data_IF_681978442734
#
_entry.id   IF_681978442734
#
_cell.length_a   1.000
_cell.length_b   1.000
_cell.length_c   1.000
_cell.angle_alpha   90.00
_cell.angle_beta   90.00
_cell.angle_gamma   90.00
#
_symmetry.space_group_name_H-M   'P 1'
#
loop_
_entity.id
_entity.type
_entity.pdbx_description
1 polymer ?
#
# COMPACT_ATOMS: atom_id res chain seq x y z
N UNK A 1 7.49 -22.54 15.81
CA UNK A 1 8.43 -21.19 16.99
C UNK A 1 6.80 -20.91 17.32
N UNK A 2 6.64 -20.27 18.90
CA UNK A 2 5.80 -19.44 19.38
C UNK A 2 5.89 -17.91 19.03
N UNK A 3 4.79 -17.45 18.52
CA UNK A 3 4.58 -15.99 17.73
C UNK A 3 3.75 -15.48 18.49
N UNK A 4 3.92 -13.86 18.59
CA UNK A 4 3.19 -12.69 18.60
C UNK A 4 3.75 -12.24 17.32
N UNK A 5 2.29 -12.06 16.98
CA UNK A 5 1.99 -11.49 15.60
C UNK A 5 1.15 -10.11 15.68
N UNK A 6 1.56 -8.80 15.12
CA UNK A 6 1.31 -7.87 15.26
C UNK A 6 1.02 -6.99 14.03
N UNK A 7 -0.42 -7.21 13.88
CA UNK A 7 -1.13 -6.24 12.33
C UNK A 7 -2.25 -6.01 11.83
N UNK A 8 -2.85 -4.99 10.93
CA UNK A 8 -3.90 -4.73 11.40
C UNK A 8 -4.92 -5.13 9.88
N UNK A 9 -4.27 -4.24 8.58
CA UNK A 9 -5.10 -4.44 7.60
C UNK A 9 -4.93 -5.93 6.83
N UNK A 10 -5.67 -5.86 6.06
CA UNK A 10 -5.87 -6.76 4.95
C UNK A 10 -4.69 -7.62 4.45
N UNK A 11 -3.89 -6.29 4.36
CA UNK A 11 -2.42 -7.05 3.69
C UNK A 11 -1.47 -7.90 5.17
N UNK A 12 -1.95 -7.66 5.98
CA UNK A 12 -1.19 -8.68 6.76
C UNK A 12 -1.78 -10.29 7.34
N UNK A 13 -2.94 -10.04 6.92
CA UNK A 13 -3.89 -11.57 6.87
C UNK A 13 -3.00 -12.82 6.62
N UNK A 14 -2.84 -12.29 5.13
CA UNK A 14 -1.83 -13.69 4.05
C UNK A 14 -0.94 -14.22 5.62
N UNK A 15 -0.44 -13.56 5.81
CA UNK A 15 0.93 -13.08 6.72
C UNK A 15 0.48 -14.34 7.85
N UNK A 16 -0.55 -14.28 8.52
CA UNK A 16 -0.45 -14.88 9.89
C UNK A 16 -1.55 -16.05 9.29
N UNK A 17 -1.94 -16.20 8.73
CA UNK A 17 -2.53 -17.47 8.17
C UNK A 17 -1.44 -18.74 7.55
N UNK A 18 -0.20 -18.18 6.44
CA UNK A 18 0.80 -18.27 6.43
C UNK A 18 1.48 -19.26 7.54
N UNK A 19 1.81 -18.31 8.81
CA UNK A 19 2.46 -18.59 9.63
C UNK A 19 1.44 -19.79 10.63
N UNK A 20 0.18 -19.93 10.93
CA UNK A 20 -0.81 -20.94 11.36
C UNK A 20 -0.48 -22.15 10.92
N UNK A 21 -0.22 -21.98 9.22
CA UNK A 21 -0.64 -23.12 8.34
C UNK A 21 0.64 -23.72 8.34
N UNK A 22 1.85 -23.11 8.85
CA UNK A 22 3.26 -23.58 8.73
C UNK A 22 3.81 -24.24 10.11
N UNK A 23 2.28 -24.73 11.14
CA UNK A 23 2.53 -25.01 12.10
C UNK A 23 2.84 -23.88 13.79
N UNK A 24 3.47 -22.86 13.19
CA UNK A 24 3.82 -21.80 14.62
C UNK A 24 2.37 -21.76 15.79
N UNK A 25 3.08 -21.62 16.32
CA UNK A 25 1.82 -21.44 17.79
C UNK A 25 1.97 -19.68 17.43
N UNK A 26 0.92 -19.36 16.95
CA UNK A 26 0.73 -17.58 17.11
C UNK A 26 -0.21 -17.53 18.10
N UNK A 27 0.51 -17.22 19.66
CA UNK A 27 -0.31 -17.28 20.88
C UNK A 27 -1.01 -16.09 21.17
N UNK A 28 -0.84 -15.05 20.30
CA UNK A 28 -1.61 -13.48 20.47
C UNK A 28 -1.22 -12.84 19.15
N UNK A 29 -2.46 -12.00 18.66
CA UNK A 29 -2.28 -11.19 17.89
C UNK A 29 -2.47 -9.89 18.94
N UNK A 30 -1.75 -9.41 18.05
CA UNK A 30 -1.66 -7.65 18.17
C UNK A 30 -2.52 -6.61 17.30
N UNK A 31 -3.24 -5.85 17.59
CA UNK A 31 -3.75 -5.08 15.94
C UNK A 31 -4.27 -3.95 16.96
N UNK A 32 -4.85 -2.69 15.64
CA UNK A 32 -5.29 -1.77 16.10
C UNK A 32 -6.56 -1.72 16.79
N UNK A 33 -7.08 -0.87 17.71
CA UNK A 33 -8.80 -0.98 18.05
C UNK A 33 -9.42 -0.81 17.27
N UNK A 34 -10.39 -1.52 16.98
CA UNK A 34 -11.93 -1.37 15.98
C UNK A 34 -12.17 -0.26 15.80
N UNK A 35 -12.66 0.14 14.81
CA UNK A 35 -12.95 1.73 13.82
C UNK A 35 -14.15 1.95 13.24
N UNK A 36 -15.14 2.62 13.49
CA UNK A 36 -16.16 2.82 12.91
C UNK A 36 -15.81 2.73 11.53
N UNK A 37 -16.89 2.10 10.62
CA UNK A 37 -16.59 2.15 9.53
C UNK A 37 -18.25 1.98 8.51
N UNK A 38 -18.05 2.11 7.62
CA UNK A 38 -19.27 2.73 6.40
C UNK A 38 -19.89 4.46 6.90
N UNK A 39 -20.93 4.15 6.29
CA UNK A 39 -22.20 5.06 7.00
C UNK A 39 -22.88 5.18 7.89
N UNK A 40 -22.65 3.88 8.17
CA UNK A 40 -23.39 4.02 9.77
C UNK A 40 -23.04 4.13 10.83
N UNK A 41 -21.19 4.72 10.57
CA UNK A 41 -20.53 4.20 11.76
C UNK A 41 -20.57 3.06 12.86
N UNK A 42 -21.03 1.52 12.20
CA UNK A 42 -20.36 0.63 12.89
C UNK A 42 -19.07 0.82 13.52
N UNK A 43 -18.99 -0.05 14.50
CA UNK A 43 -17.79 -0.52 14.98
C UNK A 43 -17.39 -1.87 13.93
N UNK A 44 -15.99 -2.10 13.29
CA UNK A 44 -16.06 -2.90 12.59
C UNK A 44 -14.51 -3.80 13.13
N UNK A 45 -14.29 -4.79 13.13
CA UNK A 45 -13.06 -5.78 13.51
C UNK A 45 -11.99 -5.11 12.85
N UNK A 46 -10.98 -4.95 12.89
CA UNK A 46 -9.79 -5.39 11.62
C UNK A 46 -9.51 -6.40 11.16
N UNK A 47 -9.06 -6.56 10.16
CA UNK A 47 -8.96 -7.82 9.07
C UNK A 47 -8.64 -8.57 9.86
N UNK A 48 -7.17 -8.49 10.64
CA UNK A 48 -6.28 -9.37 11.14
C UNK A 48 -6.79 -9.89 12.66
N UNK A 49 -7.79 -9.18 13.00
CA UNK A 49 -8.50 -9.71 14.00
C UNK A 49 -9.91 -10.30 13.81
N UNK A 50 -10.58 -10.72 12.83
CA UNK A 50 -11.22 -11.13 12.37
C UNK A 50 -10.13 -12.65 11.66
N UNK A 51 -9.43 -12.58 11.24
CA UNK A 51 -8.36 -13.98 10.93
C UNK A 51 -8.30 -14.25 12.24
N UNK A 52 -8.05 -13.92 13.08
CA UNK A 52 -7.27 -14.22 14.59
C UNK A 52 -8.18 -15.53 15.21
N UNK A 53 -9.57 -14.33 15.50
CA UNK A 53 -10.84 -15.04 15.66
C UNK A 53 -11.31 -16.46 14.96
N UNK A 54 -10.97 -16.34 13.60
CA UNK A 54 -11.21 -17.76 13.10
C UNK A 54 -10.56 -19.12 13.79
N UNK A 55 -9.31 -18.88 14.05
CA UNK A 55 -8.18 -19.33 14.70
C UNK A 55 -8.58 -19.91 15.92
N UNK A 56 -9.63 -19.09 17.00
CA UNK A 56 -9.44 -19.49 18.17
C UNK A 56 -8.00 -18.80 19.09
N UNK A 57 -7.55 -17.05 18.33
CA UNK A 57 -6.01 -16.84 18.55
C UNK A 57 -6.66 -15.49 19.66
N UNK A 58 -6.30 -15.41 20.95
CA UNK A 58 -6.61 -14.71 21.50
C UNK A 58 -6.15 -12.88 20.60
N UNK A 59 -6.88 -11.70 21.08
CA UNK A 59 -6.42 -10.17 20.31
C UNK A 59 -6.61 -9.83 21.41
N UNK A 60 -5.37 -8.60 21.28
CA UNK A 60 -5.13 -7.24 22.09
C UNK A 60 -4.79 -6.48 21.14
N UNK A 61 -6.01 -5.57 21.62
CA UNK A 61 -6.06 -4.00 21.08
C UNK A 61 -5.70 -2.50 21.72
N UNK A 62 -4.65 -2.50 22.30
CA UNK A 62 -4.08 -1.41 22.82
C UNK A 62 -4.19 -0.36 22.14
N UNK A 63 -4.73 1.39 22.73
CA UNK A 63 -4.69 2.42 21.99
C UNK A 63 -3.12 2.52 21.84
N UNK A 64 -2.34 2.12 23.01
CA UNK A 64 -0.70 2.82 22.68
C UNK A 64 -0.13 1.67 23.03
N UNK A 65 0.00 1.06 22.03
CA UNK A 65 1.55 0.20 22.25
C UNK A 65 2.39 0.23 23.20
N UNK A 66 3.22 1.71 23.34
CA UNK A 66 4.10 1.92 24.57
C UNK A 66 3.89 2.05 25.81
N UNK A 67 2.54 2.20 26.12
CA UNK A 67 2.17 1.98 27.76
C UNK A 67 3.23 0.66 28.47
N UNK A 68 3.25 1.45 29.61
CA UNK A 68 3.79 0.33 30.29
C UNK A 68 3.19 -0.89 30.31
N UNK A 69 1.67 -1.02 30.76
CA UNK A 69 1.02 -1.74 30.82
C UNK A 69 0.97 -3.15 29.88
N UNK A 70 1.04 -2.55 28.56
CA UNK A 70 1.04 -3.11 27.18
C UNK A 70 2.38 -3.96 27.12
N UNK A 71 2.86 -4.10 27.64
CA UNK A 71 4.86 -4.36 27.84
C UNK A 71 4.45 -5.84 28.83
N UNK A 72 3.99 -5.41 30.01
CA UNK A 72 3.85 -6.27 31.11
C UNK A 72 3.14 -7.34 30.25
N UNK A 73 1.68 -7.15 29.46
CA UNK A 73 0.51 -8.16 29.27
C UNK A 73 1.33 -8.58 27.91
N UNK A 74 2.57 -8.22 27.35
CA UNK A 74 3.36 -9.17 26.05
C UNK A 74 4.04 -10.31 26.80
N UNK A 75 4.91 -9.77 27.97
CA UNK A 75 5.97 -10.41 28.47
C UNK A 75 5.01 -11.89 28.91
N UNK A 76 3.52 -11.78 29.18
CA UNK A 76 2.70 -13.30 29.93
C UNK A 76 3.57 -14.14 29.11
N UNK A 77 3.04 -14.19 27.62
CA UNK A 77 2.90 -14.89 26.54
C UNK A 77 4.59 -15.80 26.56
N UNK A 78 5.65 -15.07 26.62
CA UNK A 78 6.72 -15.89 26.51
C UNK A 78 6.69 -16.42 24.99
N UNK A 79 7.06 -15.33 23.87
CA UNK A 79 7.06 -15.66 22.84
C UNK A 79 8.45 -15.86 22.24
N UNK A 80 9.18 -16.38 21.40
CA UNK A 80 10.58 -16.50 20.81
C UNK A 80 10.50 -15.70 20.07
N UNK A 81 9.44 -15.13 18.88
CA UNK A 81 9.47 -13.57 18.08
C UNK A 81 8.59 -12.99 18.09
N UNK A 82 8.40 -11.83 17.94
CA UNK A 82 7.41 -11.23 17.20
C UNK A 82 7.42 -11.17 15.61
N UNK A 83 5.84 -11.05 15.09
CA UNK A 83 6.31 -11.06 13.67
C UNK A 83 5.20 -9.65 13.34
N UNK A 84 5.87 -8.53 13.16
CA UNK A 84 5.23 -6.79 12.79
C UNK A 84 5.37 -6.79 11.28
N UNK A 85 3.73 -6.72 10.82
CA UNK A 85 2.99 -6.12 9.29
C UNK A 85 2.48 -5.15 9.44
N UNK A 86 2.48 -3.64 8.95
CA UNK A 86 1.48 -2.88 9.06
C UNK A 86 0.60 -2.62 10.30
N UNK A 87 1.15 -2.61 11.68
CA UNK A 87 1.03 -2.70 12.91
C UNK A 87 -0.14 -1.09 12.80
N UNK A 88 0.83 -0.13 12.55
CA UNK A 88 0.55 1.15 12.82
C UNK A 88 0.50 1.80 13.74
N UNK A 89 1.68 1.37 14.67
CA UNK A 89 2.23 2.09 16.36
C UNK A 89 3.90 1.91 16.23
N UNK A 90 4.12 2.42 16.91
CA UNK A 90 5.68 2.41 16.96
C UNK A 90 6.08 2.09 18.17
N UNK A 91 6.65 0.61 17.95
CA UNK A 91 6.94 -0.35 19.14
C UNK A 91 8.38 0.31 19.80
N UNK A 92 8.12 0.64 21.07
CA UNK A 92 9.21 1.21 21.90
C UNK A 92 10.45 -0.20 21.95
N UNK A 93 10.97 0.54 22.50
CA UNK A 93 12.81 -0.46 22.50
C UNK A 93 12.66 -1.88 23.74
N UNK A 94 12.00 -1.31 24.20
CA UNK A 94 11.46 -2.73 25.45
C UNK A 94 11.00 -3.65 25.00
N UNK A 95 9.74 -4.14 23.98
CA UNK A 95 9.53 -4.82 22.99
C UNK A 95 9.83 -5.17 21.79
N UNK A 96 10.74 -4.39 21.15
CA UNK A 96 11.65 -4.77 19.96
C UNK A 96 12.40 -5.56 20.58
N UNK A 97 13.20 -5.75 21.88
CA UNK A 97 14.27 -6.63 22.57
C UNK A 97 13.74 -7.11 23.48
N UNK A 98 12.04 -7.92 23.83
CA UNK A 98 11.62 -8.50 24.20
C UNK A 98 11.54 -10.11 24.37
N UNK A 99 11.80 -10.47 22.72
CA UNK A 99 12.04 -11.81 22.79
C UNK A 99 13.25 -12.64 22.10
N UNK A 100 13.63 -13.20 22.33
CA UNK A 100 15.08 -13.71 21.63
C UNK A 100 15.39 -13.56 20.20
N UNK A 101 14.71 -13.48 19.44
CA UNK A 101 14.43 -13.29 18.30
C UNK A 101 14.03 -12.19 17.43
N UNK A 102 13.82 -11.00 18.43
CA UNK A 102 13.43 -9.54 18.52
C UNK A 102 12.01 -9.52 17.84
N UNK A 103 11.63 -8.38 16.66
CA UNK A 103 11.12 -8.43 15.75
C UNK A 103 11.11 -8.02 14.72
N UNK A 104 10.86 -9.35 13.88
CA UNK A 104 10.45 -9.63 11.85
C UNK A 104 9.96 -8.88 11.48
N UNK A 105 10.25 -7.71 11.01
CA UNK A 105 9.56 -6.74 9.55
C UNK A 105 8.97 -7.33 8.68
N UNK A 106 7.86 -7.64 8.05
CA UNK A 106 7.78 -7.45 6.65
C UNK A 106 7.57 -6.16 5.69
N UNK A 107 8.17 -5.55 5.12
CA UNK A 107 8.16 -4.59 5.15
C UNK A 107 8.21 -4.83 3.14
N UNK A 108 6.82 -3.80 2.55
CA UNK A 108 6.61 -4.16 1.02
C UNK A 108 7.37 -3.22 0.08
N UNK A 109 8.90 -3.14 0.17
CA UNK A 109 9.78 -2.48 -0.36
C UNK A 109 10.93 -3.58 -0.64
N UNK A 110 11.89 -3.07 -1.73
CA UNK A 110 12.79 -3.80 -1.59
C UNK A 110 14.10 -2.85 -0.95
N UNK A 111 14.09 -2.43 0.42
CA UNK A 111 14.80 -1.48 1.40
C UNK A 111 16.37 -1.62 1.09
N UNK A 112 17.08 -0.86 0.86
CA UNK A 112 16.75 0.64 1.77
C UNK A 112 15.79 1.25 0.63
N UNK A 113 15.30 1.04 -0.37
CA UNK A 113 13.86 2.13 -0.91
C UNK A 113 12.94 1.63 -0.54
N UNK A 114 12.30 3.06 -0.12
CA UNK A 114 11.14 3.01 -0.24
C UNK A 114 10.58 2.81 1.32
N UNK A 115 11.43 3.27 2.12
CA UNK A 115 11.05 3.40 3.68
C UNK A 115 10.04 3.64 4.35
N UNK A 116 9.12 3.29 5.16
CA UNK A 116 8.12 4.58 4.82
C UNK A 116 6.64 3.74 5.07
N UNK A 117 5.34 4.63 5.02
CA UNK A 117 4.19 3.82 5.43
C UNK A 117 3.54 3.30 3.82
N UNK A 118 3.77 4.37 2.65
CA UNK A 118 3.39 4.07 1.57
C UNK A 118 4.32 2.98 0.73
N UNK A 119 4.89 2.49 1.01
CA UNK A 119 6.06 1.69 -0.63
C UNK A 119 5.48 1.13 -1.81
N UNK A 120 4.22 0.93 -1.41
CA UNK A 120 3.38 0.12 -2.71
C UNK A 120 3.31 1.47 -3.68
N UNK A 121 2.32 1.81 -3.19
CA UNK A 121 1.80 2.94 -4.49
C UNK A 121 2.92 4.08 -4.69
N UNK A 122 4.24 4.43 -4.00
CA UNK A 122 5.42 5.04 -4.36
C UNK A 122 5.94 4.89 -5.27
N UNK A 123 6.40 3.13 -5.36
CA UNK A 123 6.80 2.38 -6.19
C UNK A 123 6.41 2.71 -7.55
N UNK A 124 5.21 2.18 -7.69
CA UNK A 124 4.41 2.78 -8.84
C UNK A 124 4.22 4.17 -9.65
N UNK A 125 3.88 4.62 -8.68
CA UNK A 125 4.22 6.83 -8.91
C UNK A 125 5.76 6.90 -9.65
N UNK A 126 6.66 6.25 -8.89
CA UNK A 126 7.78 7.00 -9.46
C UNK A 126 8.58 6.22 -10.27
N UNK A 127 7.53 5.19 -11.28
CA UNK A 127 7.91 4.08 -12.59
C UNK A 127 8.88 3.10 -12.27
N UNK A 128 9.11 2.15 -10.69
CA UNK A 128 10.25 1.13 -10.56
C UNK A 128 9.33 0.02 -11.69
N UNK A 129 10.20 -0.47 -12.25
CA UNK A 129 9.66 -1.75 -12.91
C UNK A 129 9.90 -2.77 -12.44
N UNK A 130 10.46 -2.76 -11.43
CA UNK A 130 11.08 -4.10 -9.92
C UNK A 130 10.40 -3.29 -8.38
N UNK A 131 10.02 -3.91 -7.74
CA UNK A 131 9.79 -4.04 -6.68
C UNK A 131 9.83 -5.32 -5.88
N UNK A 132 9.60 -5.12 -4.38
CA UNK A 132 9.34 -6.35 -3.62
C UNK A 132 9.17 -6.33 -2.31
N UNK A 133 9.68 -7.51 -1.22
CA UNK A 133 9.41 -7.64 0.01
C UNK A 133 10.51 -7.86 0.88
N UNK A 134 11.12 -7.00 1.73
CA UNK A 134 11.98 -7.53 2.77
C UNK A 134 11.59 -7.66 3.73
N UNK A 135 12.43 -8.95 4.52
CA UNK A 135 12.10 -9.24 5.44
C UNK A 135 13.33 -8.37 6.44
N UNK A 136 12.90 -8.00 7.76
CA UNK A 136 14.06 -7.24 8.54
C UNK A 136 13.95 -7.50 10.24
N UNK A 137 14.98 -7.19 10.86
CA UNK A 137 14.59 -7.05 12.28
C UNK A 137 14.61 -6.00 13.00
N UNK A 138 13.78 -5.22 12.61
CA UNK A 138 13.47 -3.75 13.70
C UNK A 138 14.57 -3.82 14.59
N UNK A 139 14.53 -2.01 13.95
CA UNK A 139 15.20 -1.34 15.40
C UNK A 139 14.49 0.01 16.02
N UNK A 140 14.81 1.21 16.34
CA UNK A 140 14.38 2.21 16.99
C UNK A 140 13.73 2.84 15.78
N UNK A 141 14.54 2.61 14.77
CA UNK A 141 14.34 3.78 13.74
C UNK A 141 12.85 3.53 12.54
N UNK A 142 13.07 4.23 11.70
CA UNK A 142 11.35 3.63 10.80
C UNK A 142 12.01 2.97 9.96
N UNK A 143 12.17 1.73 9.39
CA UNK A 143 12.34 1.12 8.55
C UNK A 143 14.14 1.05 8.02
N UNK A 144 15.20 1.17 8.78
CA UNK A 144 16.17 1.34 8.64
C UNK A 144 16.75 -0.29 9.61
N UNK A 145 15.86 -1.24 9.77
CA UNK A 145 16.26 -2.54 10.69
C UNK A 145 17.28 -3.35 10.11
N UNK A 146 18.20 -4.56 10.37
CA UNK A 146 19.07 -5.31 9.28
C UNK A 146 17.86 -6.03 8.39
N UNK A 147 18.18 -6.04 6.66
CA UNK A 147 17.95 -6.63 6.19
C UNK A 147 17.83 -8.19 6.99
N UNK A 148 17.25 -9.48 6.09
CA UNK A 148 17.39 -10.61 6.54
C UNK A 148 16.95 -11.24 5.14
N UNK A 149 16.04 -10.90 4.06
CA UNK A 149 15.96 -11.63 3.04
C UNK A 149 15.04 -10.58 2.38
N UNK A 150 14.92 -10.90 0.79
CA UNK A 150 14.48 -10.46 -0.23
C UNK A 150 13.79 -10.94 -1.33
N UNK A 151 12.38 -10.53 -1.94
CA UNK A 151 12.00 -11.38 -2.91
C UNK A 151 11.79 -9.91 -3.71
N UNK A 152 12.46 -10.10 -4.98
CA UNK A 152 11.94 -9.32 -6.39
C UNK A 152 10.03 -9.77 -6.55
N UNK A 153 9.56 -8.26 -7.19
CA UNK A 153 8.46 -8.51 -7.85
C UNK A 153 8.17 -7.43 -8.93
N UNK A 154 7.86 -8.65 -10.15
CA UNK A 154 8.08 -7.29 -11.52
C UNK A 154 6.56 -6.51 -10.88
N UNK A 155 7.00 -5.01 -11.72
CA UNK A 155 5.53 -4.23 -11.59
C UNK A 155 5.49 -4.30 -13.01
N UNK A 156 4.13 -4.63 -13.77
CA UNK A 156 3.73 -4.34 -14.74
C UNK A 156 3.41 -2.99 -15.46
N UNK A 157 3.06 -2.60 -16.49
CA UNK A 157 2.39 -2.02 -17.30
C UNK A 157 1.16 -1.76 -16.85
N UNK A 158 0.32 -2.41 -16.72
CA UNK A 158 -1.03 -2.72 -15.78
C UNK A 158 -1.14 -2.58 -14.68
N UNK A 159 -0.23 -3.13 -13.95
CA UNK A 159 -0.39 -2.92 -12.45
C UNK A 159 -0.57 -1.84 -11.39
N UNK A 160 -1.67 -1.97 -10.47
CA UNK A 160 -2.41 -1.11 -10.00
C UNK A 160 -2.07 -0.61 -8.49
N UNK A 161 -1.95 0.10 -7.92
CA UNK A 161 -1.42 -0.08 -6.47
C UNK A 161 -2.32 -1.04 -5.57
N UNK A 162 -3.61 -1.64 -5.91
CA UNK A 162 -4.22 -2.37 -5.96
C UNK A 162 -3.83 -3.83 -6.06
N UNK A 163 -3.71 -4.02 -7.36
CA UNK A 163 -3.09 -5.51 -7.45
C UNK A 163 -1.59 -5.80 -6.90
N UNK A 164 -0.95 -4.65 -7.23
CA UNK A 164 0.63 -4.79 -6.80
C UNK A 164 0.26 -5.18 -5.24
N UNK A 165 -0.33 -4.81 -4.31
CA UNK A 165 -0.68 -4.48 -3.07
C UNK A 165 -1.18 -6.66 -2.64
N UNK A 166 -2.29 -7.00 -3.58
CA UNK A 166 -2.33 -8.39 -3.16
C UNK A 166 -0.79 -9.25 -3.77
N UNK A 167 -0.29 -8.99 -4.92
CA UNK A 167 1.28 -9.58 -5.21
C UNK A 167 2.20 -9.55 -3.83
N UNK A 168 2.31 -8.53 -3.61
CA UNK A 168 3.19 -8.21 -2.27
C UNK A 168 2.98 -8.84 -0.77
N UNK A 169 1.47 -8.87 -0.78
CA UNK A 169 0.66 -9.76 0.57
C UNK A 169 1.38 -10.76 0.29
N UNK A 170 0.61 -12.01 -0.62
CA UNK A 170 1.14 -13.18 -1.23
C UNK A 170 2.70 -13.64 -1.22
N UNK A 171 3.58 -12.80 -1.74
CA UNK A 171 4.93 -12.72 -1.66
C UNK A 171 5.83 -12.86 -0.39
N UNK A 172 5.23 -11.93 0.58
CA UNK A 172 5.60 -11.58 2.23
C UNK A 172 4.92 -12.68 2.85
N UNK A 173 4.04 -12.89 2.72
CA UNK A 173 3.24 -14.28 3.14
C UNK A 173 4.47 -15.63 3.25
N UNK A 174 5.08 -15.82 2.16
CA UNK A 174 5.73 -16.85 2.23
C UNK A 174 7.24 -16.69 2.70
N UNK A 175 7.66 -15.25 2.35
CA UNK A 175 9.00 -14.84 2.66
C UNK A 175 9.20 -15.07 4.09
N UNK A 176 8.00 -14.48 4.63
CA UNK A 176 8.51 -14.30 6.37
C UNK A 176 8.13 -16.00 6.97
N UNK A 177 7.43 -16.78 6.43
CA UNK A 177 8.01 -18.24 7.08
C UNK A 177 9.36 -18.88 6.41
N UNK A 178 9.77 -18.48 5.13
CA UNK A 178 11.05 -18.79 5.25
C UNK A 178 12.05 -18.40 6.38
N UNK A 179 11.69 -16.97 6.56
CA UNK A 179 12.58 -16.09 6.99
C UNK A 179 12.81 -16.70 8.35
N UNK A 180 11.05 -17.05 8.93
CA UNK A 180 11.15 -17.31 10.44
C UNK A 180 11.88 -18.84 10.57
N UNK A 181 12.03 -19.75 9.43
CA UNK A 181 12.97 -21.00 9.26
C UNK A 181 14.13 -20.93 9.39
N UNK A 182 15.24 -19.98 8.58
CA UNK A 182 16.26 -19.35 8.54
C UNK A 182 16.63 -18.84 10.21
N UNK A 183 15.98 -18.57 10.67
CA UNK A 183 16.36 -17.87 12.29
C UNK A 183 16.03 -19.36 12.92
N UNK A 184 15.36 -20.09 13.23
CA UNK A 184 15.38 -20.83 13.55
C UNK A 184 16.31 -21.87 13.62
N UNK A 185 16.54 -22.63 12.64
CA UNK A 185 18.15 -23.11 11.86
C UNK A 185 19.03 -22.55 12.37
N UNK A 186 19.12 -21.23 12.19
CA UNK A 186 20.70 -20.32 12.83
C UNK A 186 21.15 -20.66 11.33
N UNK A 187 20.66 -19.99 10.00
CA UNK A 187 21.16 -19.76 8.93
C UNK A 187 20.98 -18.62 8.25
N UNK A 188 20.18 -17.77 8.87
CA UNK A 188 20.04 -16.23 8.40
C UNK A 188 21.14 -15.48 9.05
N UNK A 189 20.97 -14.63 7.93
CA UNK A 189 22.14 -13.80 8.19
C UNK A 189 21.23 -12.20 8.50
N UNK A 190 22.17 -10.74 8.28
CA UNK A 190 21.42 -9.88 8.90
C UNK A 190 22.36 -8.55 8.44
N UNK A 191 21.32 -8.43 7.37
CA UNK A 191 22.74 -7.07 6.79
C UNK A 191 21.75 -5.46 6.98
N UNK A 192 23.38 -4.44 7.45
CA UNK A 192 22.91 -3.25 7.64
C UNK A 192 22.41 -2.60 6.28
N UNK A 193 21.55 -2.32 6.44
CA UNK A 193 20.97 -1.04 5.49
C UNK A 193 21.95 -0.01 5.40
N UNK A 194 22.00 0.25 3.64
CA UNK A 194 22.67 1.47 3.85
C UNK A 194 21.83 2.53 3.48
N UNK A 195 22.17 4.00 2.73
CA UNK A 195 21.80 5.06 2.72
C UNK A 195 20.29 4.78 1.80
N UNK A 196 18.89 5.38 2.21
CA UNK A 196 18.11 4.89 0.87
C UNK A 196 18.28 5.97 -0.04
N UNK A 197 18.65 5.16 -1.40
CA UNK A 197 18.07 5.87 -2.46
C UNK A 197 17.09 6.83 -3.16
N UNK A 198 15.89 6.55 -2.34
CA UNK A 198 14.51 7.28 -2.54
C UNK A 198 14.31 7.99 -1.77
N UNK A 199 13.19 9.02 -1.42
CA UNK A 199 12.89 9.43 -0.43
C UNK A 199 12.12 8.71 0.28
N UNK A 200 11.33 8.87 1.11
CA UNK A 200 10.28 8.63 2.47
C UNK A 200 9.15 8.27 1.58
N UNK A 201 8.83 7.11 1.80
CA UNK A 201 7.11 6.65 1.07
C UNK A 201 6.28 7.72 2.15
N UNK A 202 6.24 8.37 2.26
CA UNK A 202 5.66 9.20 3.10
C UNK A 202 3.34 8.54 2.96
N UNK A 203 2.77 8.62 3.86
CA UNK A 203 1.31 7.81 4.13
C UNK A 203 0.21 8.83 2.73
N UNK A 204 -0.27 8.11 2.09
CA UNK A 204 -0.93 8.68 1.18
C UNK A 204 -1.95 9.43 1.70
N UNK A 205 -2.95 10.70 0.73
CA UNK A 205 -3.79 11.55 1.48
C UNK A 205 -4.68 11.66 0.12
N UNK A 206 -5.93 12.22 0.20
CA UNK A 206 -6.50 12.28 -0.85
C UNK A 206 -6.11 13.66 -1.57
N UNK A 207 -5.54 14.47 -1.21
CA UNK A 207 -5.03 15.78 -2.04
C UNK A 207 -3.69 15.10 -3.07
N UNK A 208 -3.02 14.40 -2.82
CA UNK A 208 -2.14 13.30 -3.72
C UNK A 208 -2.93 13.17 -5.09
N UNK A 209 -3.65 12.62 -5.08
CA UNK A 209 -4.54 12.19 -6.09
C UNK A 209 -5.29 13.54 -7.04
N UNK A 210 -5.26 14.73 -6.46
CA UNK A 210 -5.68 16.18 -7.25
C UNK A 210 -4.60 15.95 -8.48
N UNK A 211 -4.93 15.69 -10.25
CA UNK A 211 -4.02 15.68 -11.06
C UNK A 211 -3.46 16.93 -11.39
N UNK A 212 -2.46 17.19 -11.74
CA UNK A 212 -1.63 18.94 -11.81
C UNK A 212 -1.37 18.15 -13.43
N UNK A 213 -2.30 18.55 -14.36
CA UNK A 213 -2.09 18.51 -16.17
C UNK A 213 -0.63 19.32 -16.57
N UNK A 214 -0.31 19.93 -15.57
CA UNK A 214 1.31 20.24 -16.09
C UNK A 214 2.25 19.25 -16.02
N UNK A 215 2.17 18.48 -15.29
CA UNK A 215 3.36 17.20 -15.43
C UNK A 215 2.72 16.21 -17.12
N UNK A 216 3.81 15.40 -16.59
CA UNK A 216 4.13 14.61 -18.20
C UNK A 216 2.69 13.36 -18.46
N UNK A 217 2.42 13.03 -19.15
CA UNK A 217 1.10 11.95 -19.26
C UNK A 217 1.77 11.01 -18.65
N UNK A 218 3.00 10.05 -18.77
CA UNK A 218 3.71 9.39 -18.07
C UNK A 218 3.24 9.54 -16.70
N UNK A 219 3.90 10.63 -16.19
CA UNK A 219 3.92 10.93 -14.35
C UNK A 219 2.04 10.67 -14.16
N UNK A 220 1.42 11.65 -14.89
CA UNK A 220 -0.35 11.13 -14.40
C UNK A 220 -0.81 9.85 -14.73
N UNK A 221 0.14 9.01 -15.85
CA UNK A 221 -0.64 7.50 -16.05
C UNK A 221 -0.14 6.99 -14.99
N UNK A 222 1.01 6.93 -14.09
CA UNK A 222 1.11 6.33 -12.97
C UNK A 222 0.93 6.67 -12.10
N UNK A 223 0.26 8.30 -11.64
CA UNK A 223 -0.53 8.59 -10.68
C UNK A 223 -1.88 7.57 -10.54
N UNK A 224 -2.68 7.85 -11.24
CA UNK A 224 -3.86 7.17 -11.78
C UNK A 224 -3.54 5.62 -11.01
N UNK A 225 -2.67 4.81 -11.88
CA UNK A 225 -2.33 3.62 -11.17
C UNK A 225 -1.98 3.18 -10.00
N UNK A 226 -0.86 4.00 -9.37
CA UNK A 226 -0.41 4.26 -8.34
C UNK A 226 -1.21 4.20 -7.36
N UNK A 227 -2.22 4.96 -7.21
CA UNK A 227 -3.83 5.60 -6.52
C UNK A 227 -4.68 4.59 -6.39
N UNK A 228 -4.97 3.70 -7.59
CA UNK A 228 -6.17 2.87 -7.44
C UNK A 228 -5.97 1.59 -6.64
N UNK A 229 -6.80 1.76 -5.42
CA UNK A 229 -8.43 1.88 -5.92
C UNK A 229 -8.17 3.02 -4.90
N UNK A 230 -7.25 3.59 -3.97
CA UNK A 230 -7.33 4.22 -2.91
C UNK A 230 -6.23 5.27 -2.81
N UNK A 231 -6.25 6.82 -2.85
CA UNK A 231 -7.34 7.81 -2.45
C UNK A 231 -7.73 7.93 -3.67
N UNK A 232 -7.76 7.44 -4.74
CA UNK A 232 -8.00 7.92 -6.52
C UNK A 232 -7.26 8.73 -7.18
N UNK A 233 -6.95 8.34 -8.35
CA UNK A 233 -6.95 10.49 -9.16
C UNK A 233 -7.79 10.92 -9.16
N UNK A 234 -7.53 12.10 -9.46
CA UNK A 234 -9.37 12.91 -9.71
C UNK A 234 -8.83 14.45 -10.28
N UNK A 235 -9.77 15.52 -10.65
CA UNK A 235 -9.74 16.31 -11.73
C UNK A 235 -10.71 17.27 -11.60
N UNK A 236 -11.14 17.90 -12.28
CA UNK A 236 -12.71 18.80 -11.81
C UNK A 236 -13.14 19.05 -12.92
N UNK A 237 -14.42 19.29 -13.44
CA UNK A 237 -14.87 19.27 -14.82
C UNK A 237 -16.53 19.61 -14.38
N UNK A 238 -16.72 21.04 -14.95
CA UNK A 238 -18.17 21.66 -14.95
C UNK A 238 -18.14 21.79 -13.18
N UNK A 239 -17.37 21.64 -11.99
CA UNK A 239 -17.37 21.98 -10.86
C UNK A 239 -17.92 21.02 -10.27
N UNK A 240 -17.57 19.72 -11.06
CA UNK A 240 -17.80 18.48 -10.47
C UNK A 240 -16.47 17.90 -10.60
N UNK A 241 -15.84 16.63 -9.22
CA UNK A 241 -15.09 16.31 -8.84
C UNK A 241 -15.18 15.01 -10.00
N UNK A 242 -14.31 14.88 -10.87
CA UNK A 242 -14.33 13.28 -11.94
C UNK A 242 -12.89 12.46 -11.61
N UNK A 243 -13.04 11.14 -11.05
CA UNK A 243 -12.20 10.19 -10.72
C UNK A 243 -11.53 9.56 -12.03
N UNK A 244 -10.38 9.80 -12.22
CA UNK A 244 -9.65 8.55 -13.33
C UNK A 244 -9.06 7.56 -12.94
N UNK A 245 -10.10 6.14 -13.62
CA UNK A 245 -9.63 4.94 -13.45
C UNK A 245 -8.99 4.20 -14.07
N UNK A 246 -8.67 4.30 -15.41
CA UNK A 246 -7.48 3.99 -15.96
C UNK A 246 -7.08 4.78 -17.01
N UNK A 247 -6.10 5.32 -17.48
CA UNK A 247 -5.66 6.48 -18.87
C UNK A 247 -4.20 5.25 -19.26
N UNK A 248 -4.30 5.50 -20.39
CA UNK A 248 -3.08 5.55 -21.25
C UNK A 248 -1.92 6.91 -21.51
N UNK A 249 -0.77 6.94 -21.21
CA UNK A 249 -0.15 7.99 -21.80
C UNK A 249 0.34 7.98 -23.33
N UNK A 250 0.05 8.86 -23.97
CA UNK A 250 1.14 8.88 -25.42
C UNK A 250 1.81 9.90 -25.51
N UNK A 251 2.85 9.24 -25.87
CA UNK A 251 3.80 10.69 -26.08
C UNK A 251 4.17 10.94 -27.11
N UNK A 252 3.46 12.04 -27.94
CA UNK A 252 4.09 12.26 -29.18
C UNK A 252 4.81 13.64 -28.96
N UNK A 253 5.08 14.29 -27.84
CA UNK A 253 5.96 15.21 -27.75
C UNK A 253 5.66 16.62 -27.99
N UNK A 254 4.63 16.88 -28.60
CA UNK A 254 3.34 18.16 -29.31
C UNK A 254 2.44 18.53 -28.12
N UNK A 255 2.60 19.90 -27.43
CA UNK A 255 1.80 20.46 -27.08
C UNK A 255 1.08 21.32 -27.99
N UNK A 256 -0.30 20.95 -28.29
CA UNK A 256 -1.14 21.35 -28.91
C UNK A 256 -2.76 22.51 -28.26
N UNK A 257 -2.55 22.13 -27.30
CA UNK A 257 -3.00 23.13 -26.45
C UNK A 257 -2.89 23.22 -24.72
N UNK A 258 -3.35 24.27 -24.03
CA UNK A 258 -2.80 24.28 -22.70
C UNK A 258 -3.36 23.04 -22.26
N UNK A 259 -2.20 22.56 -21.02
CA UNK A 259 -2.42 21.48 -20.48
C UNK A 259 -4.22 21.40 -19.34
N UNK A 260 -4.81 20.40 -19.02
CA UNK A 260 -5.91 19.91 -19.37
C UNK A 260 -7.34 20.15 -20.23
N UNK A 261 -6.70 20.41 -21.16
CA UNK A 261 -7.53 20.70 -22.62
C UNK A 261 -8.05 19.27 -23.46
N UNK A 262 -9.05 19.26 -23.30
CA UNK A 262 -9.61 17.97 -24.22
C UNK A 262 -9.45 17.90 -25.69
N UNK A 263 -8.22 17.00 -26.56
CA UNK A 263 -8.16 17.60 -27.73
C UNK A 263 -8.74 16.86 -28.86
N UNK A 264 -9.60 15.48 -28.42
CA UNK A 264 -10.30 14.62 -29.40
C UNK A 264 -11.22 13.66 -28.18
N UNK A 265 -12.55 13.26 -28.74
CA UNK A 265 -13.23 12.59 -28.22
C UNK A 265 -13.75 11.62 -29.32
N UNK A 266 -13.89 10.37 -28.96
CA UNK A 266 -13.70 9.23 -29.97
C UNK A 266 -15.07 7.95 -29.35
N UNK A 267 -15.25 6.95 -29.74
CA UNK A 267 -16.69 6.08 -29.56
C UNK A 267 -16.21 5.94 -27.67
N UNK A 268 -15.33 5.59 -27.20
CA UNK A 268 -14.67 4.93 -25.92
C UNK A 268 -13.48 5.56 -25.16
N UNK A 269 -13.18 6.79 -25.61
CA UNK A 269 -11.84 7.77 -25.33
C UNK A 269 -12.02 8.77 -25.65
N UNK A 270 -11.46 9.55 -24.66
CA UNK A 270 -11.04 11.32 -24.94
C UNK A 270 -9.75 11.30 -24.47
N UNK A 271 -9.30 12.26 -25.02
CA UNK A 271 -7.75 12.29 -25.02
C UNK A 271 -7.45 14.61 -24.66
N UNK A 272 -6.34 14.63 -23.71
CA UNK A 272 -6.48 15.43 -22.81
C UNK A 272 -4.86 15.69 -22.74
N UNK A 273 -4.66 16.85 -23.09
CA UNK A 273 -3.31 17.61 -22.96
C UNK A 273 -2.82 17.84 -21.64
N UNK A 274 -1.60 17.61 -21.60
CA UNK A 274 -0.58 16.99 -20.57
C UNK A 274 0.70 18.10 -20.51
N UNK A 275 1.58 18.78 -19.45
CA UNK A 275 2.48 19.30 -19.82
C UNK A 275 3.70 18.87 -21.20
N UNK A 276 3.73 17.48 -21.08
CA UNK A 276 4.48 16.77 -21.76
C UNK A 276 3.15 15.56 -22.31
N UNK A 277 3.28 14.81 -23.65
CA UNK A 277 2.23 14.32 -24.10
C UNK A 277 0.47 14.58 -23.99
N UNK A 278 0.05 13.57 -24.08
CA UNK A 278 -1.35 13.50 -23.71
C UNK A 278 -1.79 12.44 -23.30
N UNK A 279 -2.82 12.43 -22.49
CA UNK A 279 -3.38 10.84 -21.84
C UNK A 279 -4.59 11.01 -22.02
N UNK A 280 -4.86 9.48 -22.35
CA UNK A 280 -6.27 9.25 -23.24
C UNK A 280 -6.90 8.73 -21.76
N UNK A 281 -7.92 9.14 -21.97
CA UNK A 281 -9.21 8.23 -20.56
C UNK A 281 -9.72 7.71 -20.97
N UNK A 282 -9.58 6.31 -19.99
CA UNK A 282 -10.36 5.16 -20.72
C UNK A 282 -11.42 4.49 -19.67
N UNK A 283 -11.04 4.75 -18.11
CA UNK A 283 -11.95 4.71 -16.93
C UNK A 283 -12.17 5.71 -16.35
N UNK A 284 -13.46 6.30 -15.76
CA UNK A 284 -14.27 7.79 -15.30
C UNK A 284 -15.24 6.89 -14.20
N UNK A 285 -15.31 8.20 -13.05
CA UNK A 285 -16.05 8.26 -12.32
C UNK A 285 -16.53 9.13 -12.16
N UNK A 286 -18.14 9.97 -12.19
CA UNK A 286 -18.75 11.49 -11.40
C UNK A 286 -19.26 11.20 -10.19
N UNK A 287 -19.68 12.25 -9.81
CA UNK A 287 -20.26 12.11 -8.18
C UNK A 287 -21.45 11.64 -8.54
N UNK A 288 -21.98 10.52 -7.62
CA UNK A 288 -23.50 9.68 -7.47
C UNK A 288 -23.18 8.79 -8.45
N UNK A 289 -22.33 8.70 -9.16
CA UNK A 289 -22.33 7.58 -10.32
C UNK A 289 -21.25 6.43 -9.98
N UNK A 290 -21.50 5.35 -10.49
CA UNK A 290 -20.47 4.04 -10.04
C UNK A 290 -19.38 4.26 -11.38
N UNK A 291 -18.04 3.72 -11.14
CA UNK A 291 -16.85 3.57 -12.26
C UNK A 291 -17.28 3.04 -13.06
N UNK A 292 -17.02 3.45 -14.57
CA UNK A 292 -17.41 3.03 -15.85
C UNK A 292 -16.58 3.21 -16.81
N UNK A 293 -16.54 2.48 -18.09
CA UNK A 293 -15.87 2.94 -19.09
C UNK A 293 -15.97 4.27 -19.99
N UNK A 294 -14.96 4.74 -20.52
CA UNK A 294 -15.27 6.09 -21.07
C UNK A 294 -16.62 5.97 -22.17
N UNK A 295 -16.30 4.92 -23.06
CA UNK A 295 -17.38 4.83 -23.76
C UNK A 295 -19.30 5.00 -23.22
N UNK A 296 -19.28 4.26 -22.00
CA UNK A 296 -20.27 4.45 -21.10
C UNK A 296 -20.93 5.48 -20.84
N UNK A 297 -19.89 6.62 -20.38
CA UNK A 297 -20.03 8.07 -19.93
C UNK A 297 -20.43 8.60 -21.22
N UNK A 298 -19.71 8.46 -21.91
CA UNK A 298 -19.90 9.47 -23.43
C UNK A 298 -21.38 9.07 -24.40
N UNK A 299 -22.19 8.03 -23.95
CA UNK A 299 -23.19 7.97 -24.25
C UNK A 299 -24.46 8.57 -23.56
N UNK A 300 -23.83 9.29 -22.48
CA UNK A 300 -24.75 9.78 -21.57
C UNK A 300 -24.49 11.29 -21.06
N UNK A 301 -23.39 11.28 -21.63
CA UNK A 301 -22.75 12.90 -21.01
C UNK A 301 -22.02 13.29 -22.03
N UNK A 302 -21.90 14.71 -22.78
CA UNK A 302 -20.80 15.42 -23.80
C UNK A 302 -20.00 16.14 -22.89
N UNK A 303 -18.88 15.39 -23.55
CA UNK A 303 -17.45 16.13 -23.88
C UNK A 303 -17.19 16.46 -25.02
N UNK A 304 -17.03 17.73 -25.39
CA UNK A 304 -16.06 18.06 -26.47
C UNK A 304 -14.46 18.86 -26.46
N UNK A 305 -13.99 18.88 -27.47
CA UNK A 305 -12.99 19.33 -27.83
C UNK A 305 -12.89 20.39 -27.52
N UNK A 306 -11.75 21.17 -26.62
CA UNK A 306 -11.56 22.27 -26.17
C UNK A 306 -11.96 22.47 -24.47
N UNK A 307 -13.39 21.54 -24.20
CA UNK A 307 -13.29 21.41 -22.82
C UNK A 307 -12.01 21.67 -21.71
N UNK A 308 -12.36 21.99 -20.71
CA UNK A 308 -10.76 22.06 -19.75
C UNK A 308 -11.77 21.22 -18.11
N UNK A 309 -10.65 20.57 -18.06
CA UNK A 309 -10.34 20.40 -16.82
C UNK A 309 -9.20 20.55 -16.17
N UNK A 310 -9.49 20.92 -14.86
CA UNK A 310 -8.61 21.70 -13.60
C UNK A 310 -8.52 21.24 -12.74
N UNK A 311 -7.15 21.53 -11.68
CA UNK A 311 -6.85 20.91 -10.59
C UNK A 311 -8.22 21.40 -9.46
N UNK A 312 -8.37 22.68 -9.66
CA UNK A 312 -9.90 22.89 -8.46
C UNK A 312 -11.01 23.97 -9.42
#
# INVERSE_FOLDING_TARGET
MRIIFMGTPDFSVGTLEALVEAGHEVCLVVSQPDKPKGRGKEMQPTPVKEAAMKHGIPVYQPKKIRDPECVEELRKYNADVMVVIAFGQIIPKEILEMTPYGCINVHASLLPKYRGAAPIQWSIINGEEVTGVTTMQMNEGLDTGDMIQKVEVPITEEETGESLHDKLAEAGAKLCVETLKAIEDHTATFEKQGESPTEYARMLDKKLGNIDWNTSAVQIERLVRGLNSWPSAYTHWDKKVVKIWRAKAEADGTVKAEPGTVLSVEKDSFTVQTGDGVLRVLELQIPGKKRMDTGAFLRGYTIESGVKFTQE
#
